data_IF_270111367610
#
_entry.id   IF_270111367610
#
_cell.length_a   1.000
_cell.length_b   1.000
_cell.length_c   1.000
_cell.angle_alpha   90.00
_cell.angle_beta   90.00
_cell.angle_gamma   90.00
#
_symmetry.space_group_name_H-M   'P 1'
#
loop_
_entity.id
_entity.type
_entity.pdbx_description
1 polymer ?
#
# COMPACT_ATOMS: atom_id res chain seq x y z
N UNK A 1 -31.40 -18.96 23.03
CA UNK A 1 -30.44 -18.84 21.58
C UNK A 1 -30.83 -19.24 20.38
N UNK A 2 -31.56 -20.48 20.09
CA UNK A 2 -32.04 -20.86 19.08
C UNK A 2 -33.06 -20.17 18.37
N UNK A 3 -33.65 -19.28 18.92
CA UNK A 3 -34.99 -18.18 18.49
C UNK A 3 -34.33 -16.90 18.03
N UNK A 4 -33.75 -16.47 17.89
CA UNK A 4 -32.88 -15.36 17.73
C UNK A 4 -32.62 -15.46 16.43
N UNK A 5 -31.57 -16.60 16.01
CA UNK A 5 -31.18 -16.75 14.39
C UNK A 5 -32.26 -17.38 13.69
N UNK A 6 -33.46 -18.31 13.96
CA UNK A 6 -34.91 -18.21 13.21
C UNK A 6 -35.62 -16.87 12.40
N UNK A 7 -35.37 -15.82 13.57
CA UNK A 7 -36.02 -14.52 13.29
C UNK A 7 -35.24 -13.71 12.05
N UNK A 8 -34.01 -14.15 12.61
CA UNK A 8 -32.90 -13.23 11.41
C UNK A 8 -32.91 -14.05 9.75
N UNK A 9 -32.98 -15.69 9.94
CA UNK A 9 -33.44 -15.96 8.29
C UNK A 9 -34.69 -15.91 7.94
N UNK A 10 -35.72 -15.26 8.46
CA UNK A 10 -37.15 -15.08 8.01
C UNK A 10 -36.94 -13.85 7.79
N UNK A 11 -35.93 -12.70 7.90
CA UNK A 11 -35.99 -11.15 7.59
C UNK A 11 -35.53 -10.63 6.71
N UNK A 12 -34.08 -11.96 6.13
CA UNK A 12 -33.60 -11.84 4.91
C UNK A 12 -34.10 -12.32 3.66
N UNK A 13 -35.64 -12.85 4.11
CA UNK A 13 -35.74 -13.19 2.34
C UNK A 13 -35.30 -14.36 1.64
N UNK A 14 -34.51 -14.83 2.50
CA UNK A 14 -34.09 -17.16 2.03
C UNK A 14 -34.82 -18.06 1.77
N UNK A 15 -34.91 -17.72 0.55
CA UNK A 15 -35.74 -19.22 0.48
C UNK A 15 -35.65 -20.86 1.46
N UNK A 16 -36.66 -20.86 2.09
CA UNK A 16 -36.56 -21.68 2.47
C UNK A 16 -36.35 -23.21 1.99
N UNK A 17 -34.83 -23.99 1.92
CA UNK A 17 -34.65 -25.18 0.78
C UNK A 17 -33.28 -25.30 0.82
N UNK A 18 -32.41 -24.71 1.49
CA UNK A 18 -31.10 -25.26 2.31
C UNK A 18 -31.21 -25.45 3.99
N UNK A 19 -30.99 -26.38 4.53
CA UNK A 19 -30.73 -26.57 5.27
C UNK A 19 -29.54 -26.52 6.08
N UNK A 20 -28.65 -25.30 6.73
CA UNK A 20 -27.60 -25.13 6.81
C UNK A 20 -27.74 -26.39 8.31
N UNK A 21 -26.91 -26.85 8.14
CA UNK A 21 -26.02 -27.43 9.42
C UNK A 21 -24.90 -27.01 9.61
N UNK A 22 -24.99 -26.31 11.13
CA UNK A 22 -24.05 -25.19 11.42
C UNK A 22 -23.00 -26.19 12.15
N UNK A 23 -22.18 -26.88 12.24
CA UNK A 23 -21.17 -27.48 12.60
C UNK A 23 -20.30 -26.57 13.06
N UNK A 24 -20.10 -26.22 14.50
CA UNK A 24 -19.29 -25.36 15.22
C UNK A 24 -17.46 -25.38 15.02
N UNK A 25 -17.01 -26.40 14.21
CA UNK A 25 -16.00 -26.85 13.79
C UNK A 25 -15.19 -26.31 12.20
N UNK A 26 -15.47 -25.82 12.14
CA UNK A 26 -15.33 -25.39 10.00
C UNK A 26 -15.78 -23.97 9.70
N UNK A 27 -15.31 -22.95 10.41
CA UNK A 27 -15.29 -21.60 9.88
C UNK A 27 -14.03 -21.43 8.46
N UNK A 28 -14.53 -21.92 7.52
CA UNK A 28 -13.55 -22.04 6.90
C UNK A 28 -14.35 -21.98 5.63
N UNK A 29 -15.25 -20.70 4.30
CA UNK A 29 -15.81 -20.60 3.28
C UNK A 29 -17.36 -20.34 3.25
N UNK A 30 -17.16 -19.35 3.86
CA UNK A 30 -17.68 -18.23 2.57
C UNK A 30 -17.42 -16.67 2.90
N UNK A 31 -15.86 -16.91 2.20
CA UNK A 31 -15.54 -15.67 1.86
C UNK A 31 -15.18 -14.92 0.47
N UNK A 32 -15.38 -14.07 0.11
CA UNK A 32 -15.17 -13.60 -0.86
C UNK A 32 -13.28 -13.55 -1.08
N UNK A 33 -12.70 -14.51 -2.23
CA UNK A 33 -11.05 -14.42 -2.40
C UNK A 33 -10.62 -13.48 -1.70
N UNK A 34 -10.11 -13.82 -0.31
CA UNK A 34 -8.84 -12.77 0.36
C UNK A 34 -7.73 -12.82 -0.43
N UNK A 35 -7.37 -12.50 -1.36
CA UNK A 35 -6.10 -12.58 -2.25
C UNK A 35 -5.36 -11.95 -1.54
N UNK A 36 -4.68 -12.15 -0.25
CA UNK A 36 -4.24 -11.89 0.37
C UNK A 36 -2.77 -12.85 1.09
N UNK A 37 -1.64 -12.79 0.87
CA UNK A 37 -0.36 -13.60 1.11
C UNK A 37 -0.65 -14.12 2.40
N UNK A 38 -0.33 -15.36 2.61
CA UNK A 38 -0.47 -15.98 3.68
C UNK A 38 0.51 -15.10 4.78
N UNK A 39 0.58 -15.19 6.21
CA UNK A 39 1.61 -14.83 7.57
C UNK A 39 3.04 -15.02 6.71
N UNK A 40 3.08 -16.58 6.88
CA UNK A 40 4.33 -17.33 6.32
C UNK A 40 4.73 -17.08 4.80
N UNK A 41 4.07 -17.18 4.24
CA UNK A 41 4.67 -16.73 2.58
C UNK A 41 4.83 -15.48 2.81
N UNK A 42 4.39 -14.54 3.29
CA UNK A 42 4.67 -12.96 3.07
C UNK A 42 5.98 -12.28 4.23
N UNK A 43 6.16 -13.11 5.49
CA UNK A 43 7.26 -13.38 6.57
C UNK A 43 8.63 -14.18 4.93
N UNK A 44 8.53 -15.04 4.14
CA UNK A 44 9.41 -15.45 3.24
C UNK A 44 9.84 -13.87 2.46
N UNK A 45 9.07 -13.91 1.97
CA UNK A 45 8.94 -12.85 0.44
C UNK A 45 9.41 -11.64 1.27
N UNK A 46 9.29 -10.72 2.62
CA UNK A 46 10.33 -10.29 2.76
C UNK A 46 11.47 -10.01 3.61
N UNK A 47 11.63 -10.96 4.13
CA UNK A 47 12.97 -11.82 4.44
C UNK A 47 13.71 -11.93 3.33
N UNK A 48 13.70 -12.63 1.94
CA UNK A 48 14.21 -12.53 1.02
C UNK A 48 14.53 -10.96 0.39
N UNK A 49 13.81 -10.24 0.04
CA UNK A 49 13.68 -9.45 -0.48
C UNK A 49 14.65 -8.41 -0.10
N UNK A 50 14.25 -8.16 1.56
CA UNK A 50 15.47 -7.56 2.16
C UNK A 50 17.02 -7.73 2.42
N UNK A 51 17.44 -9.00 1.99
CA UNK A 51 18.14 -9.57 2.03
C UNK A 51 19.28 -9.47 0.83
N UNK A 52 18.50 -8.88 -0.10
CA UNK A 52 19.53 -8.77 -1.58
C UNK A 52 20.38 -7.90 -1.49
N UNK A 53 21.72 -7.94 -2.39
CA UNK A 53 22.38 -6.79 -2.23
C UNK A 53 22.17 -6.19 -3.57
N UNK A 54 21.15 -5.37 -3.88
CA UNK A 54 20.64 -5.22 -4.60
C UNK A 54 21.09 -4.29 -5.87
N UNK A 55 21.99 -3.12 -4.97
CA UNK A 55 22.99 -2.41 -5.80
C UNK A 55 24.73 -2.54 -6.34
N UNK A 56 24.65 -4.22 -5.71
CA UNK A 56 26.52 -4.24 -6.02
C UNK A 56 26.29 -6.05 -6.86
N UNK A 57 25.04 -6.44 -6.86
CA UNK A 57 24.93 -7.39 -7.31
C UNK A 57 24.13 -7.93 -8.14
N UNK A 58 24.01 -7.80 -9.33
CA UNK A 58 23.31 -7.79 -10.88
C UNK A 58 22.41 -8.83 -10.55
N UNK A 59 22.54 -10.20 -10.38
CA UNK A 59 21.69 -11.12 -9.77
C UNK A 59 20.58 -10.59 -8.68
N UNK A 60 21.12 -10.27 -7.65
CA UNK A 60 20.10 -9.43 -6.30
C UNK A 60 19.20 -8.22 -7.37
N UNK A 61 19.94 -7.67 -7.82
CA UNK A 61 18.79 -6.29 -8.92
C UNK A 61 17.61 -7.34 -9.55
N UNK A 62 18.53 -8.33 -10.37
CA UNK A 62 17.13 -8.78 -11.20
C UNK A 62 15.59 -9.87 -9.97
N UNK A 63 16.29 -10.33 -8.62
CA UNK A 63 15.72 -11.41 -8.04
C UNK A 63 14.56 -10.34 -7.28
N UNK A 64 15.57 -8.96 -6.98
CA UNK A 64 14.35 -7.70 -6.35
C UNK A 64 13.63 -7.39 -7.22
N UNK A 65 13.49 -7.15 -8.31
CA UNK A 65 12.88 -6.88 -9.89
C UNK A 65 11.46 -7.58 -9.57
N UNK A 66 12.11 -9.40 -9.75
CA UNK A 66 11.00 -10.01 -9.57
C UNK A 66 10.10 -10.27 -8.37
N UNK A 67 10.56 -9.99 -7.11
CA UNK A 67 10.22 -10.27 -6.04
C UNK A 67 9.16 -9.02 -6.02
N UNK A 68 9.41 -7.48 -6.23
CA UNK A 68 8.73 -6.61 -6.35
C UNK A 68 7.31 -7.16 -7.37
N UNK A 69 7.82 -7.52 -8.56
CA UNK A 69 6.76 -7.55 -9.57
C UNK A 69 5.65 -9.05 -8.92
N UNK A 70 6.00 -9.42 -8.04
CA UNK A 70 5.25 -10.72 -7.92
C UNK A 70 3.59 -10.21 -7.09
N UNK A 71 4.46 -8.90 -6.49
CA UNK A 71 2.94 -8.47 -5.12
C UNK A 71 2.26 -7.61 -5.65
N UNK A 72 2.04 -7.32 -7.33
CA UNK A 72 1.50 -5.87 -7.51
C UNK A 72 0.19 -6.35 -7.29
N UNK A 73 -0.58 -7.49 -7.42
CA UNK A 73 -1.94 -7.55 -7.67
C UNK A 73 -2.39 -8.01 -5.90
N UNK A 74 -1.46 -7.59 -4.91
CA UNK A 74 -1.76 -8.02 -3.68
C UNK A 74 -0.81 -7.07 -2.56
N UNK A 75 -1.46 -5.57 -3.15
CA UNK A 75 -0.70 -4.51 -2.29
C UNK A 75 -1.58 -4.20 -1.33
N UNK A 76 -1.40 -4.96 0.45
CA UNK A 76 -2.06 -4.60 1.28
C UNK A 76 -1.07 -3.90 2.05
N UNK A 77 -1.61 -3.43 2.90
CA UNK A 77 -0.91 -2.84 4.23
C UNK A 77 0.42 -2.89 4.41
N UNK A 78 0.73 -4.53 4.77
CA UNK A 78 1.81 -5.09 5.28
C UNK A 78 2.87 -4.59 3.79
N UNK A 79 2.71 -4.89 2.71
CA UNK A 79 3.07 -5.09 1.62
C UNK A 79 4.10 -3.97 0.92
N UNK A 80 2.97 -3.13 0.81
CA UNK A 80 3.24 -1.05 0.84
C UNK A 80 4.33 -1.06 1.72
N UNK A 81 3.76 -1.23 2.83
CA UNK A 81 5.12 -0.92 4.30
C UNK A 81 6.34 -1.30 4.18
N UNK A 82 6.68 -2.35 3.68
CA UNK A 82 7.57 -3.07 3.52
C UNK A 82 8.57 -2.51 1.94
N UNK A 83 7.59 -1.98 0.79
CA UNK A 83 7.89 -1.69 -0.74
C UNK A 83 8.49 0.13 0.14
N UNK A 84 7.85 0.70 0.97
CA UNK A 84 8.35 2.28 0.99
C UNK A 84 9.13 2.13 1.47
N UNK A 85 9.73 0.97 2.85
CA UNK A 85 11.12 0.53 3.52
C UNK A 85 12.10 0.93 2.50
N UNK A 86 11.86 0.58 1.08
CA UNK A 86 13.34 -0.16 0.19
C UNK A 86 13.44 1.29 -0.53
N UNK A 87 13.38 2.78 0.01
CA UNK A 87 13.54 3.84 -0.83
C UNK A 87 14.57 4.16 0.22
N UNK A 88 15.76 4.60 -0.56
CA UNK A 88 16.99 5.37 0.28
C UNK A 88 17.76 6.45 -1.10
N UNK A 89 19.01 7.14 -0.66
CA UNK A 89 19.82 7.54 -1.56
C UNK A 89 20.68 7.14 -2.13
N UNK A 90 20.75 5.65 -1.64
CA UNK A 90 22.23 4.68 -2.68
C UNK A 90 21.82 4.92 -4.01
N UNK A 91 22.68 4.87 -4.76
CA UNK A 91 22.50 5.08 -6.37
C UNK A 91 21.79 3.92 -7.13
N UNK A 92 20.94 4.46 -7.32
CA UNK A 92 19.51 3.74 -8.11
C UNK A 92 19.91 3.15 -9.13
N UNK A 93 20.22 2.25 -10.42
CA UNK A 93 20.07 2.11 -11.14
C UNK A 93 18.58 1.27 -12.03
N UNK A 94 17.67 1.80 -11.05
CA UNK A 94 16.11 1.82 -11.44
C UNK A 94 15.40 0.83 -10.60
N UNK A 95 16.41 0.41 -9.60
CA UNK A 95 15.68 -0.83 -8.70
C UNK A 95 14.57 -0.12 -8.11
N UNK A 96 14.41 1.18 -7.50
CA UNK A 96 13.34 1.86 -6.77
C UNK A 96 12.19 2.37 -7.65
N UNK A 97 12.70 3.17 -8.80
CA UNK A 97 11.61 3.22 -10.16
C UNK A 97 10.85 1.90 -10.04
N UNK A 98 11.46 0.56 -10.25
CA UNK A 98 10.85 -0.76 -10.14
C UNK A 98 9.54 -0.21 -9.19
N UNK A 99 9.98 -0.23 -8.12
CA UNK A 99 9.19 -0.26 -6.39
C UNK A 99 7.90 0.46 -6.84
N UNK A 100 8.12 1.95 -7.27
CA UNK A 100 7.46 3.25 -7.89
C UNK A 100 6.17 2.30 -8.95
N UNK A 101 6.46 1.62 -9.67
CA UNK A 101 5.66 1.22 -10.79
C UNK A 101 4.47 0.12 -10.20
N UNK A 102 5.19 -0.50 -9.11
CA UNK A 102 4.29 -1.19 -8.39
C UNK A 102 3.70 -0.85 -7.39
N UNK A 103 4.01 0.14 -6.43
CA UNK A 103 2.54 0.85 -5.76
C UNK A 103 2.18 1.91 -7.50
N UNK A 104 2.19 2.16 -7.95
CA UNK A 104 1.12 3.25 -9.14
C UNK A 104 -0.02 1.80 -8.93
N UNK A 105 -0.23 0.40 -8.40
CA UNK A 105 -1.39 -0.04 -8.79
C UNK A 105 -1.73 -0.43 -7.45
N UNK A 106 -1.27 -0.26 -5.94
CA UNK A 106 -1.86 0.30 -4.67
C UNK A 106 -3.16 1.13 -4.68
N UNK A 107 -4.26 0.37 -4.34
CA UNK A 107 -5.67 1.34 -3.76
C UNK A 107 -5.24 2.87 -3.25
N UNK A 108 -5.64 3.93 -3.76
CA UNK A 108 -5.65 4.90 -3.47
C UNK A 108 -5.68 5.44 -1.80
N UNK A 109 -6.82 5.24 -0.62
CA UNK A 109 -6.77 4.86 0.61
C UNK A 109 -5.86 3.91 1.23
N UNK A 110 -5.50 2.89 1.08
CA UNK A 110 -4.46 1.89 1.73
C UNK A 110 -3.08 2.69 1.42
N UNK A 111 -2.66 3.30 0.24
CA UNK A 111 -1.69 4.03 -0.53
C UNK A 111 -1.41 5.06 0.52
N UNK A 112 -2.26 5.68 0.38
CA UNK A 112 -2.18 7.48 1.27
C UNK A 112 -2.42 6.82 2.75
N UNK A 113 -2.53 6.19 3.29
CA UNK A 113 -2.68 5.91 4.80
C UNK A 113 -1.40 5.47 5.15
N UNK A 114 -0.79 4.45 4.40
CA UNK A 114 0.56 4.05 4.63
C UNK A 114 2.05 4.62 4.27
N UNK A 115 1.67 5.52 3.32
CA UNK A 115 2.36 6.57 2.85
C UNK A 115 3.10 7.07 4.53
N UNK A 116 2.05 7.54 4.68
CA UNK A 116 1.67 9.20 5.72
C UNK A 116 2.17 8.63 6.89
N UNK A 117 1.75 6.84 7.37
CA UNK A 117 2.44 6.21 8.25
C UNK A 117 4.39 6.39 8.43
N UNK A 118 4.46 5.93 7.33
CA UNK A 118 6.09 5.55 7.18
C UNK A 118 6.54 6.92 6.77
N UNK A 119 6.08 8.12 6.47
CA UNK A 119 6.58 8.92 5.76
C UNK A 119 7.80 10.02 6.37
N UNK A 120 8.29 9.84 7.75
CA UNK A 120 9.47 10.50 8.36
C UNK A 120 10.27 9.26 8.22
N UNK A 121 9.94 8.03 8.16
CA UNK A 121 11.04 7.17 7.84
C UNK A 121 11.50 7.02 6.99
N UNK A 122 10.77 7.35 6.11
CA UNK A 122 11.14 7.19 3.87
C UNK A 122 11.97 8.70 4.28
N UNK A 123 11.82 10.29 4.57
CA UNK A 123 12.54 11.48 4.98
C UNK A 123 13.62 11.13 5.16
N UNK A 124 14.10 10.19 5.84
CA UNK A 124 15.19 10.35 6.70
C UNK A 124 16.23 9.13 5.96
N UNK A 125 15.72 8.12 5.64
CA UNK A 125 16.50 7.05 4.50
C UNK A 125 16.58 8.08 3.21
N UNK A 126 15.77 8.67 3.12
CA UNK A 126 15.92 9.47 1.38
C UNK A 126 16.30 10.89 1.85
N UNK A 127 17.36 11.15 2.63
CA UNK A 127 18.31 12.35 3.02
C UNK A 127 17.86 13.72 2.09
N UNK A 128 18.00 13.18 0.07
CA UNK A 128 18.22 13.96 -0.52
C UNK A 128 16.93 14.69 -0.92
N UNK A 129 15.93 14.16 -0.40
CA UNK A 129 14.28 14.42 -0.20
C UNK A 129 13.75 13.99 -1.85
N UNK A 130 14.58 13.49 -2.80
CA UNK A 130 14.42 12.88 -3.82
C UNK A 130 12.86 11.72 -4.05
N UNK A 131 13.20 11.02 -3.21
CA UNK A 131 11.89 10.07 -3.41
C UNK A 131 10.80 9.97 -2.68
N UNK A 132 10.81 11.30 -1.99
CA UNK A 132 9.34 11.73 -0.94
C UNK A 132 8.92 12.54 -2.21
N UNK A 133 9.62 13.37 -2.84
CA UNK A 133 8.96 14.80 -3.58
C UNK A 133 8.60 14.10 -5.39
N UNK A 134 9.44 12.48 -5.72
CA UNK A 134 8.86 11.78 -6.48
C UNK A 134 8.07 10.92 -6.07
N UNK A 135 7.45 10.22 -5.17
CA UNK A 135 6.28 9.17 -4.52
C UNK A 135 5.20 10.18 -5.10
N UNK A 136 5.04 11.49 -4.18
CA UNK A 136 3.88 12.26 -3.78
C UNK A 136 3.95 13.23 -5.04
N UNK A 137 5.04 13.76 -6.08
CA UNK A 137 4.78 13.92 -7.78
C UNK A 137 4.29 13.44 -8.32
N UNK A 138 4.46 12.05 -8.36
CA UNK A 138 3.93 10.99 -9.44
C UNK A 138 2.60 10.73 -9.66
N UNK A 139 1.82 10.50 -8.17
CA UNK A 139 0.61 10.67 -8.13
C UNK A 139 0.22 12.09 -8.61
N UNK A 140 0.34 13.44 -8.36
CA UNK A 140 -0.13 14.39 -8.61
C UNK A 140 0.26 14.67 -10.10
N UNK A 141 1.18 14.18 -10.65
CA UNK A 141 1.50 13.97 -12.01
C UNK A 141 0.47 13.42 -13.16
N UNK A 142 -0.20 12.00 -12.12
CA UNK A 142 -1.16 11.26 -12.85
C UNK A 142 -2.46 11.74 -13.10
N UNK A 143 -2.93 12.58 -12.66
CA UNK A 143 -3.65 13.33 -12.92
C UNK A 143 -5.05 12.70 -11.90
N UNK A 144 -4.56 11.97 -11.26
CA UNK A 144 -5.71 11.17 -10.61
C UNK A 144 -6.15 11.93 -9.27
N UNK A 145 -7.55 12.24 -9.45
CA UNK A 145 -8.01 13.05 -8.48
C UNK A 145 -8.39 12.29 -7.04
N UNK A 146 -8.45 10.78 -7.09
CA UNK A 146 -8.66 10.33 -5.88
C UNK A 146 -7.62 9.81 -5.31
N UNK A 147 -6.90 9.68 -5.72
CA UNK A 147 -5.53 9.34 -5.06
C UNK A 147 -4.90 10.56 -4.28
N UNK A 148 -5.13 11.60 -5.05
CA UNK A 148 -4.43 13.05 -4.68
C UNK A 148 -5.22 13.24 -3.52
N UNK A 149 -6.56 13.47 -3.95
CA UNK A 149 -7.16 13.40 -2.51
C UNK A 149 -6.90 12.89 -1.18
N UNK A 150 -6.75 11.32 -1.49
CA UNK A 150 -6.70 10.29 -0.84
C UNK A 150 -5.17 10.58 0.32
N UNK A 151 -3.91 10.85 -0.78
CA UNK A 151 -2.39 11.97 0.07
C UNK A 151 -3.24 12.91 0.95
N UNK A 152 -3.93 13.71 0.22
CA UNK A 152 -4.49 14.72 0.93
C UNK A 152 -5.11 15.16 2.36
N UNK A 153 -6.67 13.90 2.31
CA UNK A 153 -6.71 13.22 3.58
C UNK A 153 -5.90 12.43 4.72
N UNK A 154 -4.77 11.90 4.06
CA UNK A 154 -4.04 11.25 5.06
C UNK A 154 -3.03 12.30 5.63
N UNK A 155 -2.31 13.01 4.62
CA UNK A 155 -1.43 14.39 5.46
C UNK A 155 -2.20 14.58 6.29
N UNK A 156 -3.51 15.16 6.47
CA UNK A 156 -4.22 15.97 8.00
C UNK A 156 -4.22 14.77 8.96
N UNK A 157 -3.53 13.63 9.23
CA UNK A 157 -3.20 13.05 10.27
C UNK A 157 -1.58 12.92 10.28
N UNK A 158 -1.11 13.22 9.51
CA UNK A 158 0.63 13.03 9.70
C UNK A 158 1.11 14.84 9.33
N UNK A 159 1.69 15.34 10.70
CA UNK A 159 2.32 16.51 10.58
C UNK A 159 3.30 16.68 9.60
N UNK A 160 3.94 15.60 9.60
CA UNK A 160 5.07 15.52 9.02
C UNK A 160 5.06 15.79 7.12
N UNK A 161 4.08 15.03 6.85
CA UNK A 161 3.41 14.42 5.04
C UNK A 161 2.78 15.94 4.99
N UNK A 162 2.43 16.59 5.78
CA UNK A 162 1.18 17.51 5.96
C UNK A 162 2.09 19.12 5.84
N UNK A 163 3.17 18.76 6.34
CA UNK A 163 4.23 20.07 6.40
C UNK A 163 4.77 19.89 5.01
N UNK A 164 5.53 18.60 4.48
CA UNK A 164 5.96 18.51 3.22
C UNK A 164 5.27 18.90 1.88
N UNK A 165 3.74 18.73 1.71
CA UNK A 165 3.07 19.04 0.72
C UNK A 165 2.31 20.34 0.45
N UNK A 166 3.06 21.05 1.83
CA UNK A 166 2.63 22.61 2.05
C UNK A 166 3.86 23.10 2.00
N UNK A 167 5.31 22.56 1.50
CA UNK A 167 6.43 22.87 1.74
C UNK A 167 6.46 24.18 -0.01
N UNK A 168 7.09 25.14 0.31
CA UNK A 168 7.40 26.18 -1.19
C UNK A 168 8.25 25.31 -2.09
N UNK A 169 8.84 24.15 -1.40
CA UNK A 169 9.67 23.05 -2.28
C UNK A 169 9.03 22.30 -2.94
N UNK A 170 7.92 21.57 -2.04
CA UNK A 170 7.05 20.41 -3.14
C UNK A 170 5.61 21.23 -3.98
N UNK A 171 5.52 22.67 -3.77
CA UNK A 171 4.11 23.56 -4.16
C UNK A 171 4.81 24.06 -5.19
N UNK A 172 6.10 24.58 -5.89
CA UNK A 172 7.01 25.08 -6.70
C UNK A 172 6.91 24.03 -8.12
N UNK A 173 7.30 22.79 -7.44
CA UNK A 173 7.78 21.62 -8.29
C UNK A 173 6.05 21.19 -8.97
N UNK A 174 4.96 21.08 -7.93
CA UNK A 174 3.70 20.36 -7.96
C UNK A 174 2.64 21.35 -7.92
N UNK A 175 2.10 22.72 -8.38
CA UNK A 175 1.73 23.72 -7.68
C UNK A 175 -0.27 23.18 -7.79
N UNK A 176 0.02 22.03 -8.61
CA UNK A 176 -1.67 22.00 -8.86
C UNK A 176 -2.19 21.35 -7.79
N UNK A 177 -1.46 20.84 -6.81
CA UNK A 177 -1.91 19.92 -5.65
C UNK A 177 -3.05 21.04 -4.21
N UNK A 178 -2.10 22.53 -4.67
CA UNK A 178 -2.85 23.46 -3.52
C UNK A 178 -4.24 23.41 -4.54
N UNK A 179 -4.88 23.35 -5.22
CA UNK A 179 -6.48 23.47 -5.14
C UNK A 179 -7.39 22.05 -4.06
N UNK A 180 -5.95 21.24 -4.12
CA UNK A 180 -6.87 20.14 -2.93
C UNK A 180 -6.38 20.26 -1.31
N UNK A 181 -5.68 20.84 -1.24
CA UNK A 181 -5.17 21.69 0.19
C UNK A 181 -6.24 22.30 1.05
N UNK A 182 -7.68 22.75 -0.05
CA UNK A 182 -8.31 23.62 1.51
C UNK A 182 -9.14 22.83 1.97
#
# INVERSE_FOLDING_TARGET
>A
MHEILLQLVRYLGVPTGLAFIIDTNTYEGVLMSDRTMSVQAFKMWRDKLVSLDRYENPEDAREFSALVSSVRDELDAKTIDVLLSTFCDDDDYGVQERVLGVLDHAEAGVFAERLALNFSTLQSQASGKEWPLILIGRVVNSDNAEKIKAIVAAAKKSPDLDAFIRSDEFLDEYPLIESYLV
#
